data_IF_298584625533
#
_entry.id   IF_298584625533
#
_cell.length_a   1.000
_cell.length_b   1.000
_cell.length_c   1.000
_cell.angle_alpha   90.00
_cell.angle_beta   90.00
_cell.angle_gamma   90.00
#
_symmetry.space_group_name_H-M   'P 1'
#
loop_
_entity.id
_entity.type
_entity.pdbx_description
1 polymer ?
#
# COMPACT_ATOMS: atom_id res chain seq x y z
N UNK A 1 7.82 6.47 18.56
CA UNK A 1 9.00 6.19 17.62
C UNK A 1 9.74 7.38 17.34
N UNK A 2 11.47 6.70 17.06
CA UNK A 2 12.24 7.70 16.94
C UNK A 2 11.83 8.31 15.45
N UNK A 3 11.96 9.78 15.15
CA UNK A 3 11.20 10.16 13.81
C UNK A 3 12.13 9.36 12.42
N UNK A 4 13.37 8.97 12.27
CA UNK A 4 13.95 8.15 11.23
C UNK A 4 13.50 6.58 11.25
N UNK A 5 12.73 6.47 12.47
CA UNK A 5 12.07 4.95 12.06
C UNK A 5 10.70 4.75 11.16
N UNK A 6 10.13 6.09 11.63
CA UNK A 6 8.94 6.45 10.75
C UNK A 6 8.90 7.22 9.38
N UNK A 7 10.46 7.74 9.02
CA UNK A 7 10.86 7.76 7.67
C UNK A 7 11.30 6.66 6.85
N UNK A 8 11.60 5.43 7.72
CA UNK A 8 11.88 4.67 6.92
C UNK A 8 11.07 3.74 6.76
N UNK A 9 9.78 3.61 8.04
CA UNK A 9 8.68 2.82 6.81
C UNK A 9 7.75 3.50 6.23
N UNK A 10 7.66 4.88 5.68
CA UNK A 10 6.92 5.76 4.86
C UNK A 10 8.00 5.21 3.68
N UNK A 11 9.38 5.15 3.76
CA UNK A 11 9.85 5.00 2.54
C UNK A 11 10.06 3.91 2.00
N UNK A 12 9.76 2.61 2.58
CA UNK A 12 9.39 1.10 2.23
C UNK A 12 8.46 1.03 1.57
N UNK A 13 7.48 1.77 2.39
CA UNK A 13 6.21 1.52 1.71
C UNK A 13 5.89 2.35 0.33
N UNK A 14 6.20 3.47 0.46
CA UNK A 14 6.35 4.13 -0.70
C UNK A 14 7.00 3.37 -1.68
N UNK A 15 8.27 2.76 -2.11
CA UNK A 15 8.88 1.93 -2.47
C UNK A 15 8.21 1.03 -3.35
N UNK A 16 7.58 0.34 -2.34
CA UNK A 16 6.61 -1.25 -2.37
C UNK A 16 5.56 -0.33 -3.62
N UNK A 17 4.99 -0.04 -2.72
CA UNK A 17 3.70 0.23 -3.36
C UNK A 17 4.03 0.93 -4.85
N UNK A 18 4.95 1.63 -4.90
CA UNK A 18 5.51 2.28 -6.53
C UNK A 18 5.73 0.95 -7.56
N UNK A 19 6.85 0.28 -6.47
CA UNK A 19 7.24 -0.72 -7.34
C UNK A 19 6.23 -1.97 -7.68
N UNK A 20 5.36 -1.93 -7.07
CA UNK A 20 3.95 -2.81 -7.35
C UNK A 20 3.39 -2.29 -8.86
N UNK A 21 2.70 -1.01 -8.58
CA UNK A 21 1.85 -0.66 -9.64
C UNK A 21 3.04 -0.32 -10.62
N UNK A 22 4.13 0.13 -11.09
CA UNK A 22 4.88 -0.07 -11.88
C UNK A 22 5.01 -1.36 -12.77
N UNK A 23 5.06 -2.49 -11.69
CA UNK A 23 5.36 -3.60 -12.26
C UNK A 23 3.56 -4.15 -13.36
N UNK A 24 2.36 -3.85 -11.96
CA UNK A 24 1.66 -4.00 -12.41
C UNK A 24 1.06 -3.09 -14.24
N UNK A 25 1.50 -1.75 -14.49
CA UNK A 25 0.97 -1.02 -15.71
C UNK A 25 2.10 -1.70 -16.42
N UNK A 26 3.41 -2.13 -16.65
CA UNK A 26 4.33 -2.63 -17.36
C UNK A 26 3.72 -3.80 -17.87
N UNK A 27 3.13 -4.83 -17.13
CA UNK A 27 2.24 -6.27 -17.86
C UNK A 27 1.35 -6.05 -18.52
N UNK A 28 0.10 -4.93 -18.12
CA UNK A 28 -0.82 -4.58 -18.80
C UNK A 28 -0.60 -3.64 -20.22
N UNK A 29 0.36 -2.55 -20.15
CA UNK A 29 0.69 -2.74 -21.30
C UNK A 29 1.58 -3.51 -21.95
N UNK A 30 2.09 -4.80 -22.18
CA UNK A 30 2.31 -5.43 -22.70
C UNK A 30 1.78 -6.23 -23.48
N UNK A 31 0.21 -6.46 -22.44
CA UNK A 31 -0.93 -7.36 -23.28
C UNK A 31 -1.31 -6.71 -23.89
N UNK A 32 -1.80 -5.18 -23.40
CA UNK A 32 -3.19 -4.80 -24.45
C UNK A 32 -2.60 -3.71 -25.17
N UNK A 33 -1.16 -2.95 -25.29
CA UNK A 33 -0.49 -1.95 -26.11
C UNK A 33 0.95 -1.97 -26.07
N UNK A 34 1.60 -2.79 -26.46
CA UNK A 34 3.06 -3.78 -26.71
C UNK A 34 4.19 -2.68 -27.06
N UNK A 35 3.60 -2.27 -28.51
CA UNK A 35 4.25 -0.82 -29.38
C UNK A 35 4.65 0.23 -28.24
N UNK A 36 3.39 1.03 -27.87
CA UNK A 36 3.65 2.25 -27.60
C UNK A 36 3.92 2.31 -26.15
N UNK A 37 5.15 3.62 -26.23
CA UNK A 37 6.38 3.83 -25.08
C UNK A 37 5.98 4.52 -23.98
N UNK A 38 6.39 4.05 -22.33
CA UNK A 38 5.98 4.92 -21.61
C UNK A 38 6.35 6.10 -21.33
N UNK A 39 5.67 7.23 -21.54
CA UNK A 39 5.62 8.40 -21.31
C UNK A 39 6.60 9.02 -19.72
N UNK A 40 7.29 9.46 -19.31
CA UNK A 40 8.25 9.59 -18.48
C UNK A 40 7.48 10.50 -17.89
N UNK A 41 6.47 11.87 -18.32
CA UNK A 41 5.17 12.10 -17.48
C UNK A 41 4.46 11.25 -16.55
N UNK A 42 4.19 10.34 -17.36
CA UNK A 42 3.35 9.10 -17.13
C UNK A 42 3.68 8.46 -15.24
N UNK A 43 5.02 8.45 -15.39
CA UNK A 43 6.00 8.11 -14.67
C UNK A 43 6.04 9.12 -13.22
N UNK A 44 6.16 9.98 -13.35
CA UNK A 44 5.99 11.22 -12.57
C UNK A 44 4.72 11.31 -11.86
N UNK A 45 3.42 11.10 -12.27
CA UNK A 45 2.04 11.15 -11.97
C UNK A 45 2.48 9.76 -11.17
N UNK A 46 2.20 8.89 -11.58
CA UNK A 46 2.56 7.90 -10.55
C UNK A 46 2.99 7.74 -9.47
N UNK A 47 4.16 8.02 -9.72
CA UNK A 47 5.16 8.64 -8.32
C UNK A 47 4.48 9.70 -7.42
N UNK A 48 3.67 10.54 -7.79
CA UNK A 48 3.04 11.50 -7.27
C UNK A 48 2.03 11.18 -6.46
N UNK A 49 0.81 9.61 -7.17
CA UNK A 49 0.08 9.15 -6.63
C UNK A 49 0.40 8.22 -5.41
N UNK A 50 1.59 7.52 -5.83
CA UNK A 50 2.33 6.81 -4.92
C UNK A 50 2.70 7.21 -3.34
N UNK A 51 3.11 8.40 -3.51
CA UNK A 51 3.90 9.03 -2.44
C UNK A 51 2.68 9.90 -1.60
N UNK A 52 1.56 10.24 -2.50
CA UNK A 52 0.30 10.74 -1.15
C UNK A 52 -0.34 9.47 -0.98
N UNK A 53 -0.29 8.26 -1.80
CA UNK A 53 -1.19 6.92 -1.20
C UNK A 53 -0.45 6.51 0.14
N UNK A 54 1.01 6.75 0.41
CA UNK A 54 1.93 6.28 1.39
C UNK A 54 1.46 7.30 2.92
N UNK A 55 1.39 8.57 2.43
CA UNK A 55 1.43 9.82 3.55
C UNK A 55 -0.40 9.29 4.06
N UNK A 56 -1.21 8.62 3.60
CA UNK A 56 -2.65 9.14 3.59
C UNK A 56 -2.61 7.04 4.78
N UNK A 57 -1.60 6.45 3.97
CA UNK A 57 -1.22 5.51 5.25
C UNK A 57 -1.52 5.53 6.76
N UNK A 58 -0.78 7.42 7.03
CA UNK A 58 -0.59 7.15 7.98
C UNK A 58 -1.79 7.07 9.28
N UNK A 59 -3.24 7.38 8.75
CA UNK A 59 -4.44 7.09 9.09
C UNK A 59 -4.53 5.85 10.18
N UNK A 60 -3.23 4.78 9.24
CA UNK A 60 -3.76 3.02 9.97
C UNK A 60 -2.36 3.22 11.13
N UNK A 61 -1.73 3.85 11.45
CA UNK A 61 -0.49 3.94 11.88
C UNK A 61 -1.33 4.43 13.37
N UNK A 62 -0.47 3.40 14.33
CA UNK A 62 -1.36 3.64 15.95
C UNK A 62 -0.72 2.95 16.91
N UNK A 63 -0.66 3.75 18.09
CA UNK A 63 0.09 3.73 19.63
C UNK A 63 -0.62 1.45 19.94
N UNK A 64 0.39 1.30 20.81
CA UNK A 64 0.18 0.14 21.57
C UNK A 64 -1.41 -0.27 21.74
N UNK A 65 -2.01 -1.34 21.77
CA UNK A 65 -3.55 -1.51 22.27
C UNK A 65 -4.70 -1.30 22.14
N UNK A 66 -4.55 -1.30 20.32
CA UNK A 66 -6.48 -1.07 19.64
C UNK A 66 -6.64 -2.09 19.37
N UNK A 67 -8.09 -2.02 19.96
CA UNK A 67 -9.03 -3.51 19.80
C UNK A 67 -9.30 -3.44 18.28
N UNK A 68 -9.09 -5.10 17.72
CA UNK A 68 -9.53 -5.37 16.16
C UNK A 68 -11.02 -5.05 15.79
N UNK A 69 -11.70 -3.98 16.45
CA UNK A 69 -12.77 -3.26 16.07
C UNK A 69 -12.55 -2.20 15.45
N UNK A 70 -11.78 -1.37 16.83
CA UNK A 70 -11.72 0.02 16.17
C UNK A 70 -10.32 -0.19 15.03
N UNK A 71 -9.53 -1.19 14.49
CA UNK A 71 -8.88 -1.44 14.09
C UNK A 71 -9.36 -1.33 12.38
N UNK A 72 -10.24 -2.44 12.33
CA UNK A 72 -11.35 -2.93 11.07
C UNK A 72 -12.20 -1.31 10.35
N UNK A 73 -12.38 -0.11 11.78
CA UNK A 73 -13.04 0.79 11.18
C UNK A 73 -12.07 1.83 10.25
N UNK A 74 -11.11 2.09 11.44
CA UNK A 74 -9.53 2.73 10.47
C UNK A 74 -9.40 1.94 9.07
N UNK A 75 -9.38 0.85 8.67
CA UNK A 75 -8.91 0.23 7.48
C UNK A 75 -10.26 0.75 6.35
N UNK A 76 -11.85 0.93 6.89
CA UNK A 76 -12.29 1.90 6.08
C UNK A 76 -12.34 2.77 5.65
N UNK A 77 -12.20 3.64 6.85
CA UNK A 77 -11.63 4.95 7.00
C UNK A 77 -10.55 4.94 5.98
N UNK A 78 -9.19 4.41 6.00
CA UNK A 78 -7.97 5.09 5.11
C UNK A 78 -8.65 4.08 3.75
N UNK A 79 -9.24 3.52 3.42
CA UNK A 79 -9.37 2.95 2.08
C UNK A 79 -10.65 4.10 1.27
N UNK A 80 -11.73 4.62 1.99
CA UNK A 80 -12.34 5.71 1.63
C UNK A 80 -11.62 7.19 1.29
N UNK A 81 -10.69 7.60 2.14
CA UNK A 81 -9.76 8.49 2.33
C UNK A 81 -8.70 8.32 0.96
N UNK A 82 -8.17 7.16 0.58
CA UNK A 82 -7.33 6.75 -0.43
C UNK A 82 -8.00 6.50 -1.55
N UNK A 83 -9.27 6.37 -1.61
CA UNK A 83 -9.82 6.33 -3.00
C UNK A 83 -10.59 7.27 -3.31
N UNK A 84 -11.20 8.50 -2.54
CA UNK A 84 -11.32 9.61 -2.53
C UNK A 84 -10.63 10.70 -2.97
N UNK A 85 -9.56 10.23 -2.46
CA UNK A 85 -8.38 11.13 -2.59
C UNK A 85 -7.64 10.93 -4.20
N UNK A 86 -7.50 9.65 -4.26
CA UNK A 86 -6.49 9.09 -5.65
C UNK A 86 -7.73 9.31 -6.78
N UNK A 87 -8.60 9.53 -6.52
CA UNK A 87 -10.14 9.38 -7.74
C UNK A 87 -9.79 11.03 -7.98
N UNK A 88 -10.01 12.44 -7.15
CA UNK A 88 -10.13 13.48 -7.16
C UNK A 88 -8.59 14.06 -7.72
N UNK A 89 -7.66 13.18 -7.50
CA UNK A 89 -6.18 13.76 -7.96
C UNK A 89 -6.37 12.93 -9.61
N UNK A 90 -7.22 12.00 -10.03
CA UNK A 90 -6.76 11.46 -11.30
C UNK A 90 -7.98 12.27 -12.03
N UNK A 91 -8.97 13.44 -11.66
CA UNK A 91 -9.83 13.92 -12.61
C UNK A 91 -9.45 15.41 -12.37
N UNK A 92 -8.67 15.95 -11.45
CA UNK A 92 -7.68 17.26 -11.38
C UNK A 92 -6.76 16.92 -12.36
N UNK A 93 -5.71 16.30 -12.47
CA UNK A 93 -4.58 15.69 -13.75
C UNK A 93 -4.82 15.69 -14.81
N UNK A 94 -6.59 15.41 -15.13
CA UNK A 94 -7.18 15.07 -16.75
C UNK A 94 -6.71 13.93 -16.96
N UNK A 95 -6.25 12.97 -16.20
CA UNK A 95 -6.04 10.94 -16.19
C UNK A 95 -7.36 10.58 -16.73
N UNK A 96 -8.31 10.77 -15.53
CA UNK A 96 -9.50 10.69 -16.10
C UNK A 96 -10.40 11.11 -16.72
N UNK A 97 -11.36 11.37 -17.83
CA UNK A 97 -12.65 11.88 -18.07
C UNK A 97 -13.75 11.25 -18.67
N UNK A 98 -14.95 11.54 -17.76
CA UNK A 98 -16.14 11.31 -17.43
C UNK A 98 -16.18 10.03 -16.68
N UNK A 99 -17.94 9.55 -16.60
CA UNK A 99 -17.67 9.06 -14.98
C UNK A 99 -17.70 7.12 -15.57
N UNK A 100 -17.72 6.65 -17.08
CA UNK A 100 -16.91 5.42 -16.94
C UNK A 100 -15.55 5.38 -17.24
N UNK A 101 -14.54 5.90 -17.77
CA UNK A 101 -13.23 5.86 -17.43
C UNK A 101 -12.88 6.37 -15.13
N UNK A 102 -13.26 7.17 -14.93
CA UNK A 102 -12.93 7.66 -13.79
C UNK A 102 -13.79 6.51 -12.91
N UNK A 103 -15.05 5.45 -13.26
CA UNK A 103 -15.14 4.05 -12.30
C UNK A 103 -14.23 3.12 -12.77
N UNK A 104 -13.91 3.11 -13.62
CA UNK A 104 -12.49 2.10 -13.92
C UNK A 104 -11.39 2.22 -13.38
N UNK A 105 -10.89 3.75 -13.34
CA UNK A 105 -9.64 4.08 -12.61
C UNK A 105 -9.73 3.64 -10.79
N UNK A 106 -11.44 4.14 -10.51
CA UNK A 106 -11.34 3.66 -8.86
C UNK A 106 -10.96 2.33 -8.61
N UNK A 107 -11.47 1.23 -9.66
CA UNK A 107 -12.06 -0.63 -9.29
C UNK A 107 -10.55 -0.51 -9.53
N UNK A 108 -9.65 0.16 -10.10
CA UNK A 108 -7.98 0.11 -10.42
C UNK A 108 -7.38 0.11 -8.91
N UNK A 109 -7.52 1.64 -8.43
CA UNK A 109 -7.05 2.18 -7.43
C UNK A 109 -7.39 0.59 -5.70
N UNK A 110 -8.37 0.53 -6.17
CA UNK A 110 -9.47 -0.82 -5.35
C UNK A 110 -8.83 -1.90 -5.02
N UNK A 111 -8.05 -2.43 -6.40
CA UNK A 111 -7.64 -3.47 -6.56
C UNK A 111 -6.07 -3.56 -5.96
N UNK A 112 -5.25 -2.10 -6.32
CA UNK A 112 -4.08 -2.02 -6.31
C UNK A 112 -4.37 -2.03 -4.39
N UNK A 113 -5.01 -1.65 -4.01
CA UNK A 113 -5.17 -1.31 -2.51
C UNK A 113 -5.37 -2.55 -1.55
N UNK A 114 -6.09 -3.89 -2.17
CA UNK A 114 -6.55 -4.88 -1.83
C UNK A 114 -5.05 -5.90 -2.02
N UNK A 115 -3.96 -5.55 -3.25
CA UNK A 115 -2.73 -6.27 -2.90
C UNK A 115 -1.85 -5.77 -2.36
N UNK A 116 -1.74 -4.68 -2.01
CA UNK A 116 -0.54 -4.04 -1.08
C UNK A 116 -1.14 -4.82 0.23
N UNK A 117 -2.59 -4.67 0.63
CA UNK A 117 -3.08 -5.04 1.89
C UNK A 117 -2.69 -6.35 2.00
N UNK A 118 -2.67 -7.10 1.26
CA UNK A 118 -1.96 -8.87 1.05
C UNK A 118 -1.30 -8.79 1.69
N UNK A 119 0.07 -8.08 1.07
CA UNK A 119 1.55 -8.34 0.90
C UNK A 119 1.65 -8.05 2.32
N UNK A 120 1.31 -6.58 2.91
CA UNK A 120 1.48 -6.74 4.27
C UNK A 120 1.24 -7.06 5.49
N UNK A 121 0.03 -8.10 5.23
CA UNK A 121 -0.75 -8.96 5.84
C UNK A 121 -0.14 -10.07 5.96
N UNK A 122 1.00 -10.54 4.97
CA UNK A 122 1.72 -11.71 4.83
C UNK A 122 2.89 -11.61 5.52
N UNK A 123 3.51 -9.75 5.47
CA UNK A 123 5.10 -9.70 5.90
C UNK A 123 4.79 -9.78 7.93
N UNK A 124 3.48 -9.00 7.87
CA UNK A 124 2.94 -8.62 9.47
C UNK A 124 2.89 -10.71 9.72
N UNK A 125 2.55 -11.41 9.21
CA UNK A 125 2.24 -12.84 9.75
C UNK A 125 3.60 -13.47 9.72
N UNK A 126 4.65 -13.52 9.04
CA UNK A 126 5.95 -13.78 9.02
C UNK A 126 6.23 -13.33 9.82
N UNK A 127 6.67 -11.92 10.35
CA UNK A 127 6.96 -11.44 11.71
C UNK A 127 6.90 -11.78 12.87
N UNK A 128 5.36 -12.12 12.81
CA UNK A 128 4.35 -13.02 14.03
C UNK A 128 4.97 -14.36 14.13
N UNK A 129 5.42 -14.94 13.48
CA UNK A 129 5.91 -16.67 13.11
C UNK A 129 7.27 -16.59 13.51
N UNK A 130 7.99 -15.47 13.31
CA UNK A 130 9.39 -15.18 13.44
C UNK A 130 10.16 -15.42 15.33
N UNK A 131 8.94 -14.35 15.99
CA UNK A 131 9.15 -13.88 16.88
C UNK A 131 8.16 -15.27 18.35
N UNK A 132 7.15 -15.74 17.45
CA UNK A 132 6.62 -17.00 18.21
C UNK A 132 8.37 -18.07 18.55
N UNK A 133 8.58 -18.67 17.06
CA UNK A 133 9.56 -19.34 17.32
C UNK A 133 10.60 -19.32 17.81
N UNK A 134 11.14 -17.64 18.34
CA UNK A 134 12.01 -17.52 18.71
C UNK A 134 11.89 -17.10 20.66
N UNK A 135 10.85 -17.15 20.73
CA UNK A 135 10.09 -17.52 21.94
C UNK A 135 10.16 -19.01 22.72
N UNK A 136 9.43 -19.86 21.86
CA UNK A 136 9.89 -21.02 21.97
C UNK A 136 11.51 -21.37 22.49
N UNK A 137 12.26 -20.98 21.33
CA UNK A 137 14.04 -22.09 22.13
C UNK A 137 14.22 -20.96 22.93
N UNK A 138 13.78 -19.98 23.27
CA UNK A 138 14.40 -19.20 24.60
C UNK A 138 13.49 -19.86 26.02
N UNK A 139 12.07 -20.46 25.64
CA UNK A 139 11.66 -21.17 26.47
C UNK A 139 11.78 -22.77 26.44
N UNK A 140 12.52 -23.01 25.56
CA UNK A 140 12.52 -24.79 25.44
C UNK A 140 14.44 -24.64 26.61
N UNK A 141 15.66 -23.51 26.17
CA UNK A 141 16.55 -23.30 26.66
C UNK A 141 16.35 -23.34 28.32
N UNK A 142 15.47 -22.46 28.89
CA UNK A 142 15.75 -22.37 30.40
C UNK A 142 14.89 -23.15 30.92
N UNK A 143 14.74 -24.34 30.44
CA UNK A 143 13.88 -25.42 30.58
C UNK A 143 14.65 -26.93 31.34
N UNK A 144 16.11 -26.71 30.76
CA UNK A 144 17.23 -27.39 30.33
C UNK A 144 18.36 -27.19 31.51
N UNK A 145 18.39 -25.70 31.74
CA UNK A 145 19.38 -25.16 32.77
C UNK A 145 18.46 -25.80 34.44
#
# INVERSE_FOLDING_TARGET
MKPAQMIKGLLTDFLMIFATVIIIITILRSLFDPDEAFELTTVYIIMGFCLVSTLIGIILYTPEGVSERNMRIRVIIHFAALEVILVSLALVTGMSKGVVPTAIMAVQIAVVYAIIRLLSWQQDKKEAEQINEKLQQLRTDRRQD
#
